data_IF_876507758475
#
_entry.id   IF_876507758475
#
_cell.length_a   1.000
_cell.length_b   1.000
_cell.length_c   1.000
_cell.angle_alpha   90.00
_cell.angle_beta   90.00
_cell.angle_gamma   90.00
#
_symmetry.space_group_name_H-M   'P 1'
#
loop_
_entity.id
_entity.type
_entity.pdbx_description
1 polymer ?
#
# COMPACT_ATOMS: atom_id res chain seq x y z
N UNK A 1 8.72 9.17 -37.55
CA UNK A 1 7.27 9.47 -37.66
C UNK A 1 7.17 9.07 -36.19
N UNK A 2 6.26 10.17 -35.31
CA UNK A 2 5.84 9.62 -33.78
C UNK A 2 4.21 9.20 -34.01
N UNK A 3 3.68 8.23 -33.45
CA UNK A 3 2.36 7.81 -33.94
C UNK A 3 1.43 8.92 -32.91
N UNK A 4 0.46 8.92 -33.92
CA UNK A 4 -0.41 9.54 -32.52
C UNK A 4 -1.18 9.05 -32.20
N UNK A 5 -1.27 10.13 -30.62
CA UNK A 5 -1.95 9.58 -29.77
C UNK A 5 -3.37 9.88 -29.67
N UNK A 6 -3.92 8.48 -29.69
CA UNK A 6 -5.69 8.38 -30.35
C UNK A 6 -6.45 8.82 -28.87
N UNK A 7 -7.12 10.03 -28.98
CA UNK A 7 -8.22 10.38 -28.23
C UNK A 7 -9.34 9.47 -28.25
N UNK A 8 -8.54 9.22 -26.83
CA UNK A 8 -9.47 8.60 -26.01
C UNK A 8 -11.13 8.86 -25.82
N UNK A 9 -12.03 8.09 -25.49
CA UNK A 9 -13.25 8.68 -25.45
C UNK A 9 -13.10 8.76 -24.11
N UNK A 10 -13.93 10.18 -23.48
CA UNK A 10 -13.97 10.29 -22.24
C UNK A 10 -14.96 9.54 -21.51
N UNK A 11 -14.53 8.97 -20.22
CA UNK A 11 -15.11 8.24 -19.34
C UNK A 11 -16.65 8.64 -18.94
N UNK A 12 -17.62 7.67 -18.92
CA UNK A 12 -19.03 8.18 -18.38
C UNK A 12 -18.80 9.21 -17.47
N UNK A 13 -19.47 10.13 -17.09
CA UNK A 13 -19.28 11.18 -16.11
C UNK A 13 -20.29 9.91 -14.93
N UNK A 14 -19.69 10.68 -13.31
CA UNK A 14 -19.90 9.76 -12.56
C UNK A 14 -21.74 10.76 -12.30
N UNK A 15 -22.50 10.09 -11.49
CA UNK A 15 -24.05 10.88 -11.09
C UNK A 15 -23.68 12.42 -11.09
N UNK A 16 -24.37 13.47 -11.75
CA UNK A 16 -24.26 14.38 -11.53
C UNK A 16 -25.00 14.64 -10.07
N UNK A 17 -24.06 14.74 -9.16
CA UNK A 17 -24.29 15.45 -7.75
C UNK A 17 -23.21 16.00 -7.48
N UNK A 18 -23.29 17.16 -7.29
CA UNK A 18 -21.99 17.75 -6.98
C UNK A 18 -21.23 17.51 -6.31
N UNK A 19 -19.87 17.61 -7.11
CA UNK A 19 -18.48 17.18 -6.65
C UNK A 19 -18.09 18.34 -5.59
N UNK A 20 -18.64 18.13 -4.53
CA UNK A 20 -18.01 18.42 -3.13
C UNK A 20 -16.91 17.50 -2.50
N UNK A 21 -15.58 17.43 -3.03
CA UNK A 21 -14.36 17.68 -2.57
C UNK A 21 -14.43 16.24 -2.14
N UNK A 22 -15.33 15.00 -1.79
CA UNK A 22 -14.82 13.68 -1.34
C UNK A 22 -15.19 12.89 -1.37
N UNK A 23 -14.33 11.61 -2.52
CA UNK A 23 -15.06 10.64 -3.38
C UNK A 23 -15.47 8.99 -2.44
N UNK A 24 -14.67 9.25 -1.01
CA UNK A 24 -14.63 8.54 -0.10
C UNK A 24 -14.88 9.30 1.25
N UNK A 25 -15.61 8.60 2.13
CA UNK A 25 -15.80 9.47 3.24
C UNK A 25 -15.97 8.48 4.23
N UNK A 26 -15.27 8.12 5.22
CA UNK A 26 -15.14 6.96 6.58
C UNK A 26 -15.11 7.55 7.67
N UNK A 27 -16.35 7.87 8.80
CA UNK A 27 -16.83 8.55 9.71
C UNK A 27 -16.86 7.42 10.88
N UNK A 28 -15.76 7.63 11.77
CA UNK A 28 -15.89 6.86 13.38
C UNK A 28 -16.14 5.29 13.02
N UNK A 29 -15.40 4.66 11.93
CA UNK A 29 -15.57 3.32 10.98
C UNK A 29 -15.41 2.42 12.31
N UNK A 30 -16.61 1.40 12.81
CA UNK A 30 -15.72 0.45 14.21
C UNK A 30 -15.70 -0.78 13.27
N UNK A 31 -15.30 -2.01 13.12
CA UNK A 31 -15.15 -3.39 13.10
C UNK A 31 -14.99 -4.60 14.45
N UNK A 32 -16.35 -5.28 14.70
CA UNK A 32 -16.03 -6.12 15.53
C UNK A 32 -15.96 -7.49 15.22
N UNK A 33 -15.13 -8.35 15.42
CA UNK A 33 -15.56 -9.73 15.61
C UNK A 33 -15.25 -10.80 17.04
N UNK A 34 -16.50 -10.70 17.60
CA UNK A 34 -16.95 -11.35 19.19
C UNK A 34 -15.88 -10.24 19.75
N UNK A 35 -15.45 -10.69 20.68
CA UNK A 35 -14.40 -9.93 21.32
C UNK A 35 -13.29 -9.09 20.89
N UNK A 36 -12.74 -9.42 19.13
CA UNK A 36 -11.67 -8.43 18.58
C UNK A 36 -12.35 -7.23 18.30
N UNK A 37 -11.63 -6.42 18.40
CA UNK A 37 -11.93 -4.64 17.48
C UNK A 37 -11.38 -4.88 16.73
N UNK A 38 -11.11 -5.03 15.12
CA UNK A 38 -10.53 -5.11 14.40
C UNK A 38 -10.10 -3.38 13.54
N UNK A 39 -11.16 -3.27 13.78
CA UNK A 39 -11.09 -1.23 13.46
C UNK A 39 -11.81 -0.43 14.71
N UNK A 40 -11.29 0.64 14.39
CA UNK A 40 -11.12 1.28 15.96
C UNK A 40 -11.74 2.62 16.37
N UNK A 41 -12.49 2.74 15.17
CA UNK A 41 -13.13 4.37 14.93
C UNK A 41 -12.31 4.73 13.94
N UNK A 42 -12.38 4.86 12.78
CA UNK A 42 -11.14 5.25 12.03
C UNK A 42 -11.53 6.50 11.29
N UNK A 43 -11.78 7.34 10.94
CA UNK A 43 -11.97 8.35 9.87
C UNK A 43 -11.18 8.82 9.05
N UNK A 44 -11.17 9.01 7.85
CA UNK A 44 -10.52 9.71 7.01
C UNK A 44 -11.18 9.71 5.49
N UNK A 45 -10.75 10.95 4.60
CA UNK A 45 -11.80 11.59 3.44
C UNK A 45 -10.59 11.02 2.33
N UNK A 46 -10.75 10.97 0.96
CA UNK A 46 -9.87 10.56 -0.14
C UNK A 46 -10.93 11.54 -1.22
N UNK A 47 -10.38 12.05 -1.71
CA UNK A 47 -10.40 13.53 -3.17
C UNK A 47 -11.03 12.58 -4.06
N UNK A 48 -11.70 13.02 -5.18
CA UNK A 48 -12.08 12.91 -6.22
C UNK A 48 -10.49 12.65 -7.49
N UNK A 49 -10.58 11.25 -8.16
CA UNK A 49 -9.15 11.30 -9.02
C UNK A 49 -7.76 11.01 -8.26
N UNK A 50 -7.80 10.70 -6.43
CA UNK A 50 -6.87 10.46 -5.54
C UNK A 50 -6.49 9.35 -5.77
N UNK A 51 -5.20 8.90 -5.85
CA UNK A 51 -4.27 7.78 -5.12
C UNK A 51 -4.33 7.62 -3.95
N UNK A 52 -4.90 7.53 -3.07
CA UNK A 52 -4.74 7.34 -1.47
C UNK A 52 -4.64 6.17 -1.18
N UNK A 53 -3.46 5.40 -0.11
CA UNK A 53 -3.03 4.89 0.37
C UNK A 53 -2.99 4.65 1.97
N UNK A 54 -3.60 3.07 2.13
CA UNK A 54 -3.90 2.75 3.62
C UNK A 54 -2.68 1.87 3.74
N UNK A 55 -1.86 2.47 4.68
CA UNK A 55 -0.72 1.53 5.22
C UNK A 55 -0.29 1.33 6.74
N UNK A 56 -0.02 -0.18 6.54
CA UNK A 56 0.10 -0.89 8.10
C UNK A 56 0.54 -2.17 8.13
N UNK A 57 0.97 -3.04 8.87
CA UNK A 57 1.41 -4.28 9.04
C UNK A 57 0.00 -4.91 8.72
N UNK A 58 -0.04 -6.53 8.65
CA UNK A 58 -0.41 -7.59 8.91
C UNK A 58 -1.48 -7.46 10.33
N UNK A 59 -3.09 -7.60 9.84
CA UNK A 59 -3.70 -7.51 11.15
C UNK A 59 -3.99 -5.73 11.49
N UNK A 60 -3.54 -5.01 10.97
CA UNK A 60 -3.59 -3.42 10.96
C UNK A 60 -5.32 -3.00 11.25
N UNK A 61 -6.12 -3.94 10.26
CA UNK A 61 -7.85 -3.48 10.12
C UNK A 61 -7.96 -3.41 8.48
N UNK A 62 -6.82 -3.37 8.11
CA UNK A 62 -6.98 -2.72 6.46
C UNK A 62 -7.99 -3.68 5.77
N UNK A 63 -7.54 -4.91 5.19
CA UNK A 63 -8.90 -5.90 4.30
C UNK A 63 -10.17 -5.35 4.93
N UNK A 64 -10.61 -5.50 6.53
CA UNK A 64 -12.05 -5.20 6.97
C UNK A 64 -12.20 -3.76 6.88
N UNK A 65 -11.69 -2.71 6.72
CA UNK A 65 -12.08 -1.51 6.61
C UNK A 65 -12.54 -1.90 4.64
N UNK A 66 -11.68 -2.01 3.85
CA UNK A 66 -11.65 -2.44 2.18
C UNK A 66 -13.10 -3.29 1.92
N UNK A 67 -13.32 -4.22 2.81
CA UNK A 67 -14.62 -5.02 2.33
C UNK A 67 -15.96 -4.45 2.79
N UNK A 68 -15.69 -3.64 4.23
CA UNK A 68 -16.89 -2.59 4.61
C UNK A 68 -17.11 -1.34 3.42
N UNK A 69 -15.64 -0.95 2.42
CA UNK A 69 -16.15 -0.02 1.16
C UNK A 69 -16.59 -0.49 0.69
N UNK A 70 -16.16 -1.85 0.49
CA UNK A 70 -16.81 -2.69 -0.82
C UNK A 70 -18.10 -2.93 -0.58
N UNK A 71 -18.83 -2.93 -0.14
CA UNK A 71 -20.18 -3.46 0.37
C UNK A 71 -20.38 -5.02 1.09
N UNK A 72 -19.27 -5.57 0.62
CA UNK A 72 -19.39 -7.17 0.93
C UNK A 72 -19.19 -7.31 2.64
N UNK A 73 -19.52 -6.68 3.54
CA UNK A 73 -19.10 -6.67 4.54
C UNK A 73 -19.66 -5.00 5.41
N UNK A 74 -20.53 -5.34 6.67
CA UNK A 74 -21.61 -4.43 7.34
C UNK A 74 -20.60 -4.05 8.48
N UNK A 75 -20.25 -2.76 8.86
CA UNK A 75 -19.53 -2.08 9.68
C UNK A 75 -20.57 -2.40 11.21
N UNK A 76 -19.72 -2.58 12.55
CA UNK A 76 -20.39 -2.67 13.80
C UNK A 76 -21.04 -0.81 14.12
N UNK A 77 -20.49 0.09 13.98
CA UNK A 77 -21.20 1.24 13.79
C UNK A 77 -19.94 2.41 12.75
N UNK A 78 -20.25 3.74 13.11
CA UNK A 78 -19.61 4.26 12.13
C UNK A 78 -20.50 4.53 10.96
N UNK A 79 -19.55 5.28 9.82
CA UNK A 79 -19.92 5.19 8.05
C UNK A 79 -19.14 4.94 7.36
N UNK A 80 -19.31 4.36 6.26
CA UNK A 80 -18.44 4.96 5.06
C UNK A 80 -19.68 4.79 3.91
N UNK A 81 -19.25 5.87 3.24
CA UNK A 81 -19.82 6.34 2.22
C UNK A 81 -18.79 6.64 0.30
N UNK A 82 -19.27 6.80 -0.51
CA UNK A 82 -18.92 6.72 -1.70
C UNK A 82 -19.44 7.78 -2.46
N UNK A 83 -18.84 8.70 -2.42
CA UNK A 83 -19.99 9.87 -3.40
C UNK A 83 -21.08 10.08 -2.64
N UNK A 84 -21.16 10.21 -1.35
CA UNK A 84 -22.18 10.36 -0.02
C UNK A 84 -23.74 9.35 -0.46
N UNK A 85 -22.93 8.26 -1.04
CA UNK A 85 -23.58 7.22 -0.83
C UNK A 85 -23.26 5.76 0.31
N UNK A 86 -23.96 5.23 0.82
CA UNK A 86 -23.61 4.36 1.88
C UNK A 86 -23.04 3.51 0.99
N UNK A 87 -21.82 2.42 1.25
CA UNK A 87 -21.05 2.01 0.54
C UNK A 87 -21.72 0.55 -0.07
N UNK A 88 -22.58 0.13 0.42
CA UNK A 88 -23.50 -0.83 0.36
C UNK A 88 -24.21 -0.37 -1.00
N UNK A 89 -24.58 0.44 -1.18
CA UNK A 89 -25.72 1.05 -1.93
C UNK A 89 -24.92 1.63 -3.64
N UNK A 90 -23.18 2.27 -3.24
CA UNK A 90 -22.61 2.36 -3.97
C UNK A 90 -21.47 1.00 -4.91
N UNK A 91 -21.99 0.02 -4.65
CA UNK A 91 -21.28 -1.19 -5.22
C UNK A 91 -21.48 -0.85 -6.60
N UNK A 92 -22.25 -1.10 -7.18
CA UNK A 92 -22.32 -0.53 -8.55
C UNK A 92 -21.52 0.31 -9.56
N UNK A 93 -21.02 1.05 -8.69
CA UNK A 93 -19.74 2.41 -8.84
C UNK A 93 -18.54 1.73 -8.29
N UNK A 94 -18.27 0.78 -7.56
CA UNK A 94 -17.27 0.39 -6.69
C UNK A 94 -16.46 -1.01 -7.73
N UNK A 95 -15.30 -0.80 -8.45
CA UNK A 95 -14.23 -1.81 -8.43
C UNK A 95 -13.72 -3.11 -7.17
N UNK A 96 -13.52 -3.68 -7.23
CA UNK A 96 -13.02 -4.41 -5.41
C UNK A 96 -11.86 -5.33 -6.45
N UNK A 97 -10.40 -5.12 -5.96
CA UNK A 97 -9.51 -6.76 -5.84
C UNK A 97 -9.24 -6.71 -4.61
N UNK A 98 -9.39 -7.97 -4.50
CA UNK A 98 -9.27 -8.61 -3.39
C UNK A 98 -7.83 -9.10 -3.04
N UNK A 99 -7.13 -8.96 -1.96
CA UNK A 99 -5.66 -9.23 -1.55
C UNK A 99 -5.84 -11.10 -2.24
N UNK A 100 -6.31 -12.02 -2.27
CA UNK A 100 -6.64 -13.68 -2.73
C UNK A 100 -7.10 -13.17 -4.52
N UNK A 101 -6.60 -14.29 -5.09
CA UNK A 101 -6.94 -14.12 -6.92
C UNK A 101 -8.10 -14.67 -6.70
N UNK A 102 -9.60 -13.90 -7.09
CA UNK A 102 -10.64 -14.13 -7.10
C UNK A 102 -11.52 -14.77 -8.33
N UNK A 103 -10.26 -14.65 -9.14
CA UNK A 103 -11.13 -15.09 -10.40
C UNK A 103 -11.10 -16.64 -10.86
N UNK A 104 -11.89 -17.60 -12.07
CA UNK A 104 -11.65 -18.29 -11.73
C UNK A 104 -10.83 -18.85 -12.50
N UNK A 105 -9.97 -19.78 -12.29
CA UNK A 105 -8.53 -20.73 -12.77
C UNK A 105 -8.73 -21.07 -14.12
N UNK A 106 -10.39 -22.38 -13.98
CA UNK A 106 -10.36 -22.61 -15.76
C UNK A 106 -11.61 -21.89 -16.28
N UNK A 107 -11.50 -20.52 -16.19
CA UNK A 107 -12.13 -20.06 -17.41
C UNK A 107 -10.71 -19.27 -18.36
N UNK A 108 -10.45 -18.89 -19.05
CA UNK A 108 -9.70 -18.14 -19.70
C UNK A 108 -10.08 -16.51 -19.24
N UNK A 109 -8.80 -15.65 -20.11
CA UNK A 109 -8.82 -14.84 -20.30
C UNK A 109 -9.94 -13.63 -20.32
N UNK A 110 -10.26 -14.16 -21.56
CA UNK A 110 -11.84 -13.51 -21.70
C UNK A 110 -13.06 -13.91 -21.72
N UNK A 111 -13.41 -15.48 -21.20
CA UNK A 111 -14.23 -15.90 -20.07
C UNK A 111 -14.52 -15.17 -18.85
N UNK A 112 -13.26 -14.81 -17.88
CA UNK A 112 -13.27 -14.08 -16.90
C UNK A 112 -13.56 -12.72 -16.75
N UNK A 113 -13.42 -12.01 -17.88
CA UNK A 113 -13.40 -10.71 -18.32
C UNK A 113 -15.09 -10.68 -18.63
N UNK A 114 -15.91 -11.55 -20.06
CA UNK A 114 -17.15 -11.80 -19.69
C UNK A 114 -17.79 -11.92 -18.60
N UNK A 115 -17.61 -13.06 -17.78
CA UNK A 115 -18.68 -13.56 -16.79
C UNK A 115 -18.76 -12.34 -15.51
N UNK A 116 -17.38 -11.37 -15.19
CA UNK A 116 -17.76 -10.28 -14.68
C UNK A 116 -18.32 -9.05 -15.33
N UNK A 117 -18.45 -9.33 -16.26
CA UNK A 117 -19.45 -8.05 -16.95
C UNK A 117 -20.73 -8.33 -16.80
N UNK A 118 -21.22 -9.76 -17.19
CA UNK A 118 -22.71 -10.32 -17.20
C UNK A 118 -23.01 -10.28 -15.93
N UNK A 119 -21.95 -10.44 -14.38
CA UNK A 119 -22.21 -10.81 -13.37
C UNK A 119 -23.06 -8.97 -13.28
N UNK A 120 -22.24 -8.11 -13.48
CA UNK A 120 -21.95 -6.59 -13.27
C UNK A 120 -23.20 -5.79 -14.29
N UNK A 121 -23.82 -6.49 -14.79
CA UNK A 121 -24.73 -5.90 -16.25
C UNK A 121 -24.35 -5.28 -16.88
N UNK A 122 -23.34 -5.17 -17.61
CA UNK A 122 -22.43 -4.22 -18.59
C UNK A 122 -22.68 -4.67 -20.13
N UNK A 123 -23.41 -4.34 -20.90
CA UNK A 123 -23.94 -4.64 -22.24
C UNK A 123 -22.96 -5.57 -22.67
N UNK A 124 -23.51 -6.33 -23.59
CA UNK A 124 -22.10 -7.32 -24.68
C UNK A 124 -20.89 -7.30 -25.21
N UNK A 125 -21.70 -6.10 -26.09
CA UNK A 125 -20.93 -4.78 -26.70
C UNK A 125 -19.67 -3.93 -26.15
N UNK A 126 -20.26 -3.28 -24.81
CA UNK A 126 -19.56 -2.60 -24.16
C UNK A 126 -18.63 -3.77 -23.15
N UNK A 127 -18.99 -4.99 -22.88
CA UNK A 127 -17.85 -5.86 -22.00
C UNK A 127 -16.69 -7.01 -23.18
N UNK A 128 -16.92 -6.13 -24.27
CA UNK A 128 -16.26 -6.80 -25.48
C UNK A 128 -14.89 -5.45 -25.75
N UNK A 129 -15.40 -4.34 -25.77
CA UNK A 129 -14.64 -3.17 -26.43
C UNK A 129 -14.08 -2.95 -25.12
N UNK A 130 -14.68 -2.52 -23.59
CA UNK A 130 -13.43 -2.58 -22.85
C UNK A 130 -12.81 -3.24 -22.09
N UNK A 131 -13.26 -4.83 -22.51
CA UNK A 131 -12.44 -5.70 -22.03
C UNK A 131 -10.92 -5.70 -22.92
N UNK A 132 -11.26 -5.58 -24.50
CA UNK A 132 -10.01 -5.60 -25.71
C UNK A 132 -9.04 -4.61 -24.91
N UNK A 133 -9.66 -3.58 -24.68
CA UNK A 133 -9.34 -1.74 -24.43
C UNK A 133 -8.28 -1.64 -22.81
N UNK A 134 -8.49 -2.86 -22.14
CA UNK A 134 -7.68 -3.04 -20.80
C UNK A 134 -6.63 -4.43 -21.18
N UNK A 135 -7.29 -5.31 -21.52
CA UNK A 135 -6.29 -5.99 -22.06
C UNK A 135 -5.04 -5.69 -23.09
N UNK A 136 -5.27 -4.80 -23.85
CA UNK A 136 -4.16 -4.14 -24.60
C UNK A 136 -3.43 -2.79 -23.43
N UNK A 137 -3.96 -2.17 -23.22
CA UNK A 137 -3.07 -1.63 -21.78
C UNK A 137 -2.42 -1.99 -21.37
N UNK A 138 -2.75 -3.47 -20.23
CA UNK A 138 -2.20 -4.44 -20.11
C UNK A 138 -0.71 -5.48 -20.37
N UNK A 139 -0.96 -5.33 -21.61
CA UNK A 139 -0.07 -6.21 -22.84
C UNK A 139 -0.53 -7.76 -22.66
N UNK A 140 -1.85 -7.65 -22.50
CA UNK A 140 -2.53 -9.27 -22.05
C UNK A 140 -3.38 -9.40 -23.47
N UNK A 141 -3.47 -8.92 -24.37
CA UNK A 141 -4.78 -9.22 -25.63
C UNK A 141 -4.06 -10.50 -25.89
N UNK A 142 -2.66 -11.12 -26.46
CA UNK A 142 -2.31 -12.16 -27.06
C UNK A 142 -2.51 -13.15 -25.82
N UNK A 143 -2.96 -13.19 -25.01
CA UNK A 143 -3.45 -14.14 -23.88
C UNK A 143 -4.63 -14.47 -23.92
N UNK A 144 -6.34 -14.04 -24.51
CA UNK A 144 -7.13 -13.57 -24.60
C UNK A 144 -7.51 -14.93 -24.24
N UNK A 145 -7.14 -16.28 -24.81
CA UNK A 145 -7.94 -17.59 -24.47
C UNK A 145 -6.87 -18.40 -23.92
N UNK A 146 -5.88 -17.97 -23.00
CA UNK A 146 -5.16 -18.79 -21.87
C UNK A 146 -6.19 -18.42 -20.53
N UNK A 147 -5.80 -19.70 -19.91
CA UNK A 147 -6.54 -20.27 -18.75
C UNK A 147 -6.38 -19.30 -17.65
N UNK A 148 -7.05 -18.84 -16.76
CA UNK A 148 -6.41 -17.87 -15.80
C UNK A 148 -5.50 -18.21 -14.72
N UNK A 149 -6.07 -19.80 -14.88
CA UNK A 149 -5.16 -20.68 -13.93
C UNK A 149 -3.38 -20.33 -14.07
N UNK A 150 -3.30 -20.69 -15.28
CA UNK A 150 -2.07 -21.09 -16.11
C UNK A 150 -1.14 -19.60 -16.50
N UNK A 151 -1.74 -18.01 -15.51
CA UNK A 151 -1.08 -16.90 -15.99
C UNK A 151 -0.31 -17.22 -14.84
N UNK A 152 0.57 -16.25 -15.15
CA UNK A 152 1.97 -15.55 -13.39
C UNK A 152 0.99 -15.00 -12.86
N UNK A 153 1.87 -14.95 -11.74
CA UNK A 153 1.37 -13.59 -10.23
C UNK A 153 0.98 -12.68 -11.04
N UNK A 154 1.56 -12.24 -11.52
CA UNK A 154 1.49 -10.39 -12.27
C UNK A 154 0.49 -10.15 -13.24
N UNK A 155 0.72 -11.16 -14.05
CA UNK A 155 -0.59 -11.52 -15.28
C UNK A 155 -1.83 -11.72 -14.62
N UNK A 156 -2.08 -12.57 -13.35
CA UNK A 156 -3.70 -13.04 -12.69
C UNK A 156 -3.69 -11.16 -12.06
N UNK A 157 -2.99 -10.61 -12.15
CA UNK A 157 -3.28 -9.41 -11.16
C UNK A 157 -3.81 -8.41 -12.33
N UNK A 158 -3.17 -8.43 -13.20
CA UNK A 158 -3.43 -7.49 -14.06
C UNK A 158 -5.23 -7.66 -15.16
N UNK A 159 -5.34 -9.45 -15.23
CA UNK A 159 -6.35 -10.22 -15.08
C UNK A 159 -7.66 -9.28 -14.50
N UNK A 160 -7.48 -9.32 -12.74
CA UNK A 160 -8.26 -8.97 -11.82
C UNK A 160 -8.52 -7.44 -12.21
N UNK A 161 -7.42 -6.65 -12.43
CA UNK A 161 -7.68 -5.23 -12.39
C UNK A 161 -8.74 -5.03 -13.50
N UNK A 162 -8.47 -5.67 -15.02
CA UNK A 162 -9.41 -5.66 -15.78
C UNK A 162 -10.65 -5.42 -15.61
N UNK A 163 -10.96 -7.03 -14.97
CA UNK A 163 -12.12 -7.75 -14.90
C UNK A 163 -12.99 -6.58 -13.65
N UNK A 164 -12.23 -6.07 -12.36
CA UNK A 164 -12.73 -4.80 -11.83
C UNK A 164 -12.91 -3.72 -12.54
N UNK A 165 -12.11 -3.24 -13.75
CA UNK A 165 -12.67 -2.03 -14.74
C UNK A 165 -13.59 -1.72 -15.68
N UNK A 166 -13.70 -3.37 -16.45
CA UNK A 166 -14.85 -3.35 -17.22
C UNK A 166 -16.46 -2.65 -16.85
N UNK A 167 -16.92 -2.50 -15.46
CA UNK A 167 -17.70 -1.86 -15.19
C UNK A 167 -17.80 -0.73 -15.04
N UNK A 168 -16.24 -0.06 -15.50
CA UNK A 168 -15.76 1.76 -15.65
C UNK A 168 -16.65 2.17 -13.99
N UNK A 169 -15.98 1.55 -12.94
CA UNK A 169 -16.17 2.13 -11.64
C UNK A 169 -15.43 3.52 -11.42
N UNK A 170 -16.59 4.52 -10.58
CA UNK A 170 -16.03 5.48 -10.25
C UNK A 170 -14.84 5.24 -9.17
N UNK A 171 -14.81 4.35 -8.43
CA UNK A 171 -13.61 4.01 -7.49
C UNK A 171 -13.38 2.65 -7.68
N UNK A 172 -12.09 2.77 -7.07
CA UNK A 172 -11.43 1.46 -7.05
C UNK A 172 -10.56 0.69 -5.82
N UNK A 173 -11.05 -0.14 -5.63
CA UNK A 173 -10.89 -0.75 -4.04
C UNK A 173 -9.50 -1.56 -4.38
N UNK A 174 -8.36 -1.42 -4.08
CA UNK A 174 -7.19 -2.11 -4.14
C UNK A 174 -6.72 -3.09 -3.20
N UNK A 175 -6.74 -4.05 -2.45
CA UNK A 175 -6.62 -4.99 -1.32
C UNK A 175 -5.44 -5.54 -1.29
N UNK A 176 -4.03 -5.00 -1.17
CA UNK A 176 -2.61 -5.54 -1.23
C UNK A 176 -2.66 -6.35 -2.73
N UNK A 177 -2.74 -5.26 -3.73
CA UNK A 177 -2.73 -5.80 -5.23
C UNK A 177 -1.48 -6.48 -5.35
N UNK A 178 -0.10 -6.05 -4.91
CA UNK A 178 1.50 -6.48 -5.56
C UNK A 178 1.92 -7.67 -4.39
N UNK A 179 1.55 -8.26 -3.60
CA UNK A 179 1.66 -8.83 -2.98
C UNK A 179 1.99 -10.07 -3.35
N UNK A 180 2.90 -10.89 -3.41
CA UNK A 180 3.79 -12.12 -4.70
C UNK A 180 3.55 -11.89 -6.33
N UNK A 181 3.91 -10.33 -6.36
CA UNK A 181 4.28 -9.85 -7.51
C UNK A 181 5.89 -9.42 -7.59
N UNK A 182 6.11 -10.37 -8.84
CA UNK A 182 7.59 -9.87 -8.83
C UNK A 182 8.09 -8.30 -9.55
N UNK A 183 9.00 -7.48 -8.95
CA UNK A 183 9.46 -5.80 -9.19
C UNK A 183 8.79 -5.39 -10.63
N UNK A 184 8.98 -6.62 -11.33
CA UNK A 184 9.02 -5.66 -12.98
C UNK A 184 7.60 -5.61 -13.50
N UNK A 185 6.75 -6.64 -12.83
CA UNK A 185 5.33 -6.73 -12.76
C UNK A 185 4.97 -5.58 -11.85
N UNK A 186 5.23 -5.51 -10.99
CA UNK A 186 4.73 -4.59 -9.84
C UNK A 186 4.94 -3.07 -9.94
N UNK A 187 5.98 -2.35 -10.85
CA UNK A 187 6.15 -1.11 -11.42
C UNK A 187 5.27 -0.88 -12.61
N UNK A 188 5.54 -1.89 -13.44
CA UNK A 188 4.30 -1.78 -14.78
C UNK A 188 2.21 -1.41 -14.06
N UNK A 189 1.75 -2.14 -13.34
CA UNK A 189 1.06 -2.17 -12.02
C UNK A 189 0.75 -0.91 -11.68
N UNK A 190 1.64 -0.57 -10.92
CA UNK A 190 1.75 1.15 -10.15
C UNK A 190 1.85 2.12 -11.70
N UNK A 191 2.30 2.18 -12.62
CA UNK A 191 2.48 2.77 -13.92
C UNK A 191 0.69 2.56 -14.45
N UNK A 192 0.16 1.81 -14.21
CA UNK A 192 -0.95 1.25 -14.62
C UNK A 192 -1.74 2.27 -13.83
N UNK A 193 -1.82 2.28 -12.96
CA UNK A 193 -2.77 2.99 -11.37
C UNK A 193 -2.66 4.24 -11.74
N UNK A 194 -1.66 4.92 -11.74
CA UNK A 194 -1.25 6.35 -12.17
C UNK A 194 -1.76 7.01 -13.26
N UNK A 195 -1.96 6.05 -14.45
CA UNK A 195 -2.54 6.54 -15.59
C UNK A 195 -4.06 6.94 -15.28
N UNK A 196 -4.13 5.16 -14.62
CA UNK A 196 -5.83 5.25 -14.66
C UNK A 196 -6.25 6.80 -13.68
N UNK A 197 -5.71 6.86 -12.82
CA UNK A 197 -5.93 7.96 -11.87
C UNK A 197 -5.85 9.51 -12.75
N UNK A 198 -4.74 9.38 -13.42
CA UNK A 198 -4.71 10.59 -14.27
C UNK A 198 -5.69 10.52 -15.70
N UNK A 199 -6.88 9.62 -15.73
CA UNK A 199 -7.99 9.38 -16.52
C UNK A 199 -9.11 10.41 -15.44
N UNK A 200 -8.95 10.28 -14.30
CA UNK A 200 -9.99 10.61 -13.40
C UNK A 200 -10.82 9.56 -12.09
N UNK A 201 -9.78 8.35 -12.55
CA UNK A 201 -9.92 7.22 -11.53
C UNK A 201 -9.71 7.88 -10.12
N UNK A 202 -10.64 7.27 -8.75
CA UNK A 202 -9.99 7.19 -7.66
C UNK A 202 -9.67 5.92 -7.12
N UNK A 203 -8.97 5.91 -6.55
CA UNK A 203 -7.70 4.86 -6.14
C UNK A 203 -7.82 4.94 -4.62
N UNK A 204 -8.21 3.93 -3.95
CA UNK A 204 -7.77 3.73 -2.41
C UNK A 204 -7.31 2.24 -2.69
N UNK A 205 -5.84 2.00 -1.83
CA UNK A 205 -5.05 1.14 -1.83
C UNK A 205 -5.17 0.61 -0.75
N UNK A 206 -4.93 -0.85 -0.28
CA UNK A 206 -3.79 -1.35 1.28
C UNK A 206 -2.91 -2.18 0.98
N UNK A 207 -1.86 -1.54 1.69
CA UNK A 207 -0.01 -2.69 1.54
C UNK A 207 0.24 -2.07 2.51
N UNK A 208 1.26 -3.42 2.78
CA UNK A 208 2.12 -3.15 4.10
C UNK A 208 3.74 -2.60 3.32
N UNK A 209 3.34 -2.11 1.94
CA UNK A 209 4.74 -1.75 1.93
C UNK A 209 4.92 -0.21 1.51
N UNK A 210 6.01 0.02 2.18
CA UNK A 210 6.20 1.93 2.21
C UNK A 210 6.81 2.20 1.18
N UNK A 211 7.28 1.57 0.26
CA UNK A 211 7.70 2.07 -1.14
C UNK A 211 6.49 1.82 -1.69
N UNK A 212 5.72 1.53 -1.90
CA UNK A 212 4.45 1.71 -2.40
C UNK A 212 3.21 3.30 -2.20
N UNK A 213 3.29 3.29 -0.57
CA UNK A 213 3.12 4.72 -0.15
C UNK A 213 3.82 5.87 -0.93
N UNK A 214 5.04 5.97 -0.82
CA UNK A 214 5.30 7.05 -1.80
C UNK A 214 5.01 7.45 -3.28
N UNK A 215 3.97 6.51 -3.95
CA UNK A 215 3.61 6.60 -4.94
C UNK A 215 2.38 6.78 -5.08
N UNK A 216 2.15 7.24 -3.30
CA UNK A 216 0.36 7.84 -3.70
C UNK A 216 0.78 9.20 -3.34
N UNK A 217 -0.93 9.87 -3.41
CA UNK A 217 -0.76 11.19 -3.17
C UNK A 217 -1.06 11.64 -1.93
N UNK A 218 -1.90 11.00 -1.76
CA UNK A 218 -1.95 10.98 0.23
C UNK A 218 -1.51 9.56 1.16
N UNK A 219 -1.74 9.50 1.87
CA UNK A 219 -1.32 8.12 3.02
C UNK A 219 -2.15 8.25 4.49
N UNK A 220 -2.91 7.15 4.71
CA UNK A 220 -3.27 7.30 5.96
C UNK A 220 -1.88 5.71 6.66
N UNK A 221 -1.31 6.17 7.74
CA UNK A 221 -0.79 4.85 8.77
C UNK A 221 -1.73 4.16 9.69
N UNK A 222 -2.05 3.29 9.24
CA UNK A 222 -2.75 2.39 10.03
C UNK A 222 -2.26 1.04 10.85
N UNK A 223 -2.50 1.10 12.35
CA UNK A 223 -1.84 0.32 13.02
C UNK A 223 -2.87 0.02 14.41
N UNK A 224 -3.01 -1.44 14.35
CA UNK A 224 -3.93 -2.17 15.45
C UNK A 224 -5.30 -1.71 15.53
N UNK A 225 -5.62 -1.24 14.45
CA UNK A 225 -7.48 -0.73 14.17
C UNK A 225 -7.33 0.73 14.04
N UNK A 226 -6.47 1.24 14.36
CA UNK A 226 -6.78 2.98 14.03
C UNK A 226 -6.06 3.76 13.46
N UNK A 227 -6.41 4.74 12.96
CA UNK A 227 -5.67 5.90 11.91
C UNK A 227 -4.58 6.50 13.00
N UNK A 228 -3.17 6.31 12.68
CA UNK A 228 -2.29 6.97 13.25
C UNK A 228 -1.57 8.46 12.89
N UNK A 229 -1.62 8.59 11.20
CA UNK A 229 -1.62 9.60 10.97
C UNK A 229 -2.11 9.31 9.48
N UNK A 230 -2.41 10.83 8.71
CA UNK A 230 -3.05 11.32 7.38
C UNK A 230 -2.02 12.02 6.61
N UNK A 231 -2.26 11.87 5.79
CA UNK A 231 -0.63 13.06 5.21
C UNK A 231 -0.15 12.98 3.63
N UNK A 232 0.31 13.58 2.85
CA UNK A 232 1.55 13.67 1.57
C UNK A 232 2.58 12.72 2.63
N UNK A 233 3.21 11.46 2.16
CA UNK A 233 4.16 11.44 1.61
C UNK A 233 5.39 12.10 2.38
N UNK A 234 5.70 13.23 1.42
CA UNK A 234 6.28 14.37 2.16
C UNK A 234 5.94 15.31 3.34
N UNK A 235 4.90 15.28 3.93
CA UNK A 235 4.36 15.76 4.57
C UNK A 235 4.57 15.05 6.12
N UNK A 236 4.55 13.55 5.97
CA UNK A 236 4.53 12.58 7.31
C UNK A 236 6.10 12.40 7.11
N UNK A 237 6.50 12.81 6.32
CA UNK A 237 8.37 12.86 6.65
C UNK A 237 9.18 14.31 7.04
N UNK A 238 8.61 15.01 6.67
CA UNK A 238 8.47 16.50 7.33
C UNK A 238 8.61 16.93 8.64
N UNK A 239 7.44 15.64 9.18
CA UNK A 239 6.68 16.44 10.58
C UNK A 239 7.33 15.38 11.50
N UNK A 240 8.10 14.16 11.15
CA UNK A 240 8.86 13.93 11.84
C UNK A 240 10.17 14.87 12.16
N UNK A 241 10.46 15.31 13.15
CA UNK A 241 11.45 16.26 14.31
C UNK A 241 12.68 15.09 14.05
N UNK A 242 13.36 14.81 12.99
CA UNK A 242 14.36 13.78 13.03
C UNK A 242 15.06 13.89 11.89
N UNK A 243 16.18 13.68 11.69
CA UNK A 243 17.53 13.03 10.83
C UNK A 243 17.30 11.51 10.71
N UNK A 244 17.82 11.10 9.49
CA UNK A 244 18.21 9.98 9.17
C UNK A 244 19.99 9.97 8.95
N UNK A 245 20.52 9.48 9.93
CA UNK A 245 22.16 9.49 9.70
C UNK A 245 22.70 7.62 9.64
N UNK A 246 22.96 7.83 8.29
CA UNK A 246 23.70 6.55 7.17
C UNK A 246 24.94 6.39 8.55
N UNK A 247 25.57 5.55 9.22
CA UNK A 247 26.47 4.70 9.56
C UNK A 247 27.02 3.52 9.35
N UNK A 248 28.39 3.67 8.78
CA UNK A 248 29.01 2.27 8.18
C UNK A 248 30.15 2.33 8.82
N UNK A 249 30.37 0.46 9.16
CA UNK A 249 31.22 0.51 10.33
C UNK A 249 31.44 -1.43 10.33
N UNK A 250 33.18 -1.32 10.53
CA UNK A 250 32.91 -2.99 9.79
C UNK A 250 32.55 -3.83 10.77
N UNK A 251 31.98 -3.73 11.94
CA UNK A 251 31.43 -4.07 12.98
C UNK A 251 29.55 -4.32 13.32
N UNK A 252 29.08 -4.18 12.17
CA UNK A 252 27.75 -4.08 12.24
C UNK A 252 27.05 -4.55 12.86
N UNK A 253 26.56 -5.82 13.39
CA UNK A 253 26.24 -6.48 14.31
C UNK A 253 26.38 -6.21 15.58
N UNK A 254 27.59 -6.06 16.12
CA UNK A 254 28.20 -5.27 17.37
C UNK A 254 27.31 -3.86 17.44
N UNK A 255 27.74 -3.01 16.66
CA UNK A 255 27.26 -1.96 16.79
C UNK A 255 26.21 -1.36 16.31
N UNK A 256 25.29 -2.28 16.03
CA UNK A 256 23.66 -2.38 16.30
C UNK A 256 23.38 -2.68 17.71
N UNK A 257 24.17 -3.62 18.43
CA UNK A 257 23.52 -4.23 19.67
C UNK A 257 23.51 -2.89 20.71
N UNK A 258 25.27 -2.44 20.24
CA UNK A 258 25.73 -1.17 21.17
C UNK A 258 24.53 0.08 21.20
N UNK A 259 24.30 0.56 20.14
CA UNK A 259 23.80 1.54 19.97
C UNK A 259 22.25 1.69 20.30
N UNK A 260 21.56 0.53 20.27
CA UNK A 260 20.20 0.18 20.95
C UNK A 260 19.95 0.33 22.43
N UNK A 261 21.02 0.19 22.70
CA UNK A 261 21.66 -0.09 24.11
C UNK A 261 20.79 1.63 25.03
N UNK A 262 21.14 2.67 23.85
CA UNK A 262 21.06 4.19 24.28
C UNK A 262 19.86 4.56 23.46
N UNK A 263 19.59 4.12 22.10
CA UNK A 263 18.21 4.54 21.35
C UNK A 263 17.04 4.58 22.50
N UNK A 264 16.34 5.89 22.13
CA UNK A 264 15.11 5.98 23.13
C UNK A 264 15.22 6.53 24.29
N UNK A 265 16.49 5.80 24.87
CA UNK A 265 17.15 6.57 26.28
C UNK A 265 17.42 7.87 26.17
N UNK A 266 18.85 7.90 25.05
CA UNK A 266 19.22 9.20 24.94
C UNK A 266 18.39 10.07 23.52
N UNK A 267 17.95 11.36 23.59
CA UNK A 267 16.60 11.78 23.47
C UNK A 267 17.93 12.28 21.79
N UNK A 268 18.64 12.21 21.68
CA UNK A 268 19.72 12.42 20.30
C UNK A 268 19.68 11.28 19.93
N UNK A 269 19.57 10.05 19.86
CA UNK A 269 19.11 9.11 19.45
C UNK A 269 17.65 8.60 19.12
N UNK A 270 16.85 8.47 18.12
CA UNK A 270 15.61 7.82 18.24
C UNK A 270 15.54 6.39 18.10
N UNK A 271 16.19 5.88 17.10
CA UNK A 271 15.88 4.89 16.70
C UNK A 271 17.72 4.03 15.74
N UNK A 272 17.85 2.99 15.83
CA UNK A 272 18.66 2.35 15.29
C UNK A 272 17.98 0.83 14.83
N UNK A 273 18.48 0.92 12.96
CA UNK A 273 18.59 -0.23 12.58
C UNK A 273 19.47 -0.82 11.27
N UNK A 274 19.42 -1.95 11.22
CA UNK A 274 20.73 -2.25 10.54
C UNK A 274 20.24 -2.05 9.04
N UNK A 275 20.91 -1.90 8.06
CA UNK A 275 20.31 -1.64 6.56
C UNK A 275 21.15 -2.27 5.77
N UNK A 276 21.46 -3.73 5.21
CA UNK A 276 22.49 -4.49 4.65
C UNK A 276 23.47 -4.01 4.96
N UNK A 277 24.64 -3.26 4.20
CA UNK A 277 26.04 -3.10 5.02
C UNK A 277 26.26 -1.75 6.16
N UNK A 278 25.32 -0.98 6.95
CA UNK A 278 24.95 0.15 7.50
C UNK A 278 24.18 -0.16 8.50
N UNK A 279 24.19 1.08 9.25
CA UNK A 279 23.48 1.29 10.20
C UNK A 279 22.72 2.44 10.05
N UNK A 280 21.27 2.36 9.87
CA UNK A 280 20.61 3.88 9.65
C UNK A 280 19.81 3.95 11.24
N UNK A 281 20.53 5.73 11.26
CA UNK A 281 20.32 5.89 13.15
C UNK A 281 18.89 6.99 12.63
N UNK A 282 18.19 7.02 12.77
CA UNK A 282 16.84 8.12 13.73
C UNK A 282 17.60 9.18 14.51
N UNK A 283 17.66 10.62 14.34
CA UNK A 283 18.21 11.31 14.66
C UNK A 283 18.00 12.96 15.00
N UNK A 284 17.78 13.24 16.41
CA UNK A 284 17.06 14.65 16.36
C UNK A 284 18.29 15.95 15.98
N UNK A 285 19.36 15.41 17.08
CA UNK A 285 20.37 16.57 16.39
C UNK A 285 21.58 15.60 15.75
N UNK A 286 21.67 15.75 14.33
CA UNK A 286 22.96 14.89 13.97
C UNK A 286 24.77 14.95 14.62
N UNK A 287 24.94 16.46 15.01
CA UNK A 287 26.06 16.05 16.02
C UNK A 287 26.61 15.77 17.24
N UNK A 288 25.29 16.18 17.90
CA UNK A 288 25.29 15.90 19.06
C UNK A 288 25.17 14.09 18.86
N UNK A 289 23.93 13.18 18.33
CA UNK A 289 24.31 11.47 17.76
C UNK A 289 25.46 11.39 17.45
N UNK A 290 26.22 11.97 16.00
CA UNK A 290 27.50 11.31 15.88
C UNK A 290 28.28 11.03 17.05
N UNK A 291 28.40 12.64 18.13
CA UNK A 291 29.04 12.06 19.24
C UNK A 291 29.00 11.22 20.45
N UNK A 292 27.55 10.95 20.22
CA UNK A 292 27.04 9.81 21.12
C UNK A 292 27.46 8.42 20.91
N UNK A 293 27.61 8.61 19.51
CA UNK A 293 27.21 7.04 18.74
C UNK A 293 28.90 6.71 19.12
N UNK A 294 29.91 7.69 18.51
CA UNK A 294 31.44 7.61 18.30
C UNK A 294 31.83 7.14 19.78
N UNK A 295 31.55 7.77 20.99
CA UNK A 295 31.50 7.23 21.68
C UNK A 295 31.39 6.09 22.72
N UNK A 296 30.00 5.57 22.19
CA UNK A 296 29.26 4.27 22.70
C UNK A 296 29.76 3.26 21.98
N UNK A 297 30.75 3.54 20.32
CA UNK A 297 31.26 3.10 19.77
C UNK A 297 32.64 2.36 19.91
N UNK A 298 33.04 3.93 20.65
CA UNK A 298 34.40 3.80 20.78
C UNK A 298 34.69 2.48 22.53
N UNK A 299 33.62 2.56 23.12
CA UNK A 299 33.82 1.50 24.33
C UNK A 299 33.98 -0.18 23.80
N UNK A 300 33.37 -0.18 22.70
CA UNK A 300 33.45 -1.73 22.12
C UNK A 300 34.80 -2.02 21.53
N UNK A 301 35.55 -0.77 20.71
CA UNK A 301 36.51 -0.63 19.99
C UNK A 301 36.47 -0.64 18.82
N UNK A 302 34.98 -0.17 18.30
CA UNK A 302 34.63 0.21 16.96
C UNK A 302 34.21 1.16 16.29
N UNK A 303 35.19 1.68 15.49
CA UNK A 303 35.15 2.78 14.49
C UNK A 303 34.27 2.81 13.46
N UNK A 304 33.97 4.14 13.40
CA UNK A 304 32.95 4.17 12.05
C UNK A 304 34.14 5.05 11.36
N UNK A 305 33.60 4.19 10.17
CA UNK A 305 34.14 4.16 8.52
C UNK A 305 33.63 5.49 8.05
N UNK A 306 32.42 5.83 8.04
CA UNK A 306 32.13 6.61 7.20
C UNK A 306 30.29 7.47 7.76
N UNK A 307 29.93 8.60 7.56
CA UNK A 307 28.73 8.98 8.22
C UNK A 307 28.03 9.61 6.84
N UNK A 308 26.89 9.82 6.61
CA UNK A 308 26.29 10.46 5.95
C UNK A 308 24.31 10.33 5.77
N UNK A 309 24.10 12.16 6.17
CA UNK A 309 22.78 12.33 6.21
C UNK A 309 21.85 12.58 5.49
N UNK A 310 20.87 12.10 5.49
CA UNK A 310 19.35 12.42 4.48
C UNK A 310 17.80 12.50 5.32
N UNK A 311 17.21 12.99 4.66
CA UNK A 311 15.63 12.75 5.08
C UNK A 311 15.43 11.68 5.51
N UNK A 312 14.61 11.53 6.22
CA UNK A 312 13.90 10.66 7.07
C UNK A 312 13.16 9.40 5.78
N UNK A 313 12.91 8.17 5.81
CA UNK A 313 11.54 7.77 5.53
C UNK A 313 10.62 7.58 5.78
N UNK A 314 9.38 7.00 4.74
CA UNK A 314 8.16 6.84 5.60
C UNK A 314 8.44 5.86 6.40
N UNK A 315 9.07 4.90 6.23
CA UNK A 315 9.33 3.56 7.56
C UNK A 315 9.87 4.36 8.69
N UNK A 316 10.85 5.45 8.61
CA UNK A 316 11.42 5.62 10.13
C UNK A 316 10.29 6.78 10.64
N UNK A 317 9.62 7.49 9.73
CA UNK A 317 8.34 7.93 9.73
C UNK A 317 6.74 6.95 11.02
N UNK A 318 6.81 6.04 10.50
CA UNK A 318 6.11 4.93 10.82
C UNK A 318 6.67 4.20 12.67
N UNK A 319 7.81 4.21 11.99
CA UNK A 319 8.21 3.37 13.67
C UNK A 319 8.09 4.37 14.51
N UNK A 320 8.88 5.48 14.48
CA UNK A 320 8.45 6.81 14.98
C UNK A 320 7.71 6.91 16.04
N UNK A 321 6.33 6.84 15.22
CA UNK A 321 4.80 7.01 15.51
C UNK A 321 4.38 6.18 16.69
N UNK A 322 4.62 4.32 16.01
CA UNK A 322 4.46 3.54 16.66
C UNK A 322 5.65 3.84 18.22
N UNK A 323 6.21 4.27 18.55
CA UNK A 323 7.26 4.26 19.74
C UNK A 323 6.47 5.28 20.64
N UNK A 324 6.02 6.14 20.32
CA UNK A 324 5.32 7.74 20.96
C UNK A 324 4.57 7.13 21.45
N UNK A 325 3.64 6.02 20.76
CA UNK A 325 2.54 5.79 21.29
C UNK A 325 2.28 4.48 22.49
N UNK A 326 4.07 4.40 22.98
CA UNK A 326 4.27 3.34 23.52
C UNK A 326 4.16 2.05 23.62
N UNK A 327 4.39 1.66 22.34
CA UNK A 327 3.89 0.06 21.58
C UNK A 327 5.56 -0.51 21.84
N UNK A 328 5.76 -1.23 22.72
CA UNK A 328 7.07 -2.25 22.59
C UNK A 328 7.39 -2.82 21.09
N UNK A 329 7.63 -2.59 20.07
CA UNK A 329 7.49 -3.87 18.32
C UNK A 329 8.23 -4.99 18.93
N UNK A 330 8.02 -5.72 19.52
CA UNK A 330 8.29 -7.32 19.50
C UNK A 330 8.70 -7.93 18.34
N UNK A 331 8.38 -7.11 17.21
CA UNK A 331 8.38 -8.52 16.16
C UNK A 331 8.10 -7.38 14.53
N UNK A 332 9.23 -7.31 13.75
CA UNK A 332 9.07 -6.85 12.71
C UNK A 332 7.88 -6.26 11.96
N UNK A 333 7.64 -4.66 12.24
CA UNK A 333 6.03 -4.71 11.53
C UNK A 333 5.28 -4.91 10.06
N UNK A 334 6.80 -4.91 9.34
CA UNK A 334 6.89 -5.98 7.61
C UNK A 334 7.52 -6.87 8.01
N UNK A 335 7.09 -7.99 7.71
CA UNK A 335 7.39 -9.15 7.27
C UNK A 335 8.43 -9.58 5.96
N UNK A 336 8.04 -8.39 5.20
CA UNK A 336 8.96 -8.64 3.63
C UNK A 336 10.18 -8.50 3.67
N UNK A 337 11.03 -9.10 4.98
CA UNK A 337 12.48 -8.87 5.57
C UNK A 337 12.85 -10.05 5.95
N UNK A 338 12.32 -11.09 5.53
CA UNK A 338 12.99 -12.18 6.07
C UNK A 338 14.31 -12.39 5.06
N UNK A 339 15.61 -12.38 5.72
CA UNK A 339 16.63 -13.02 5.65
C UNK A 339 16.54 -14.12 4.23
N UNK A 340 17.22 -13.59 2.99
CA UNK A 340 17.10 -14.45 2.24
C UNK A 340 18.31 -15.99 2.55
N UNK A 341 18.32 -15.93 3.85
CA UNK A 341 19.40 -17.05 4.30
C UNK A 341 18.90 -18.69 4.93
N UNK A 342 17.49 -18.65 4.82
CA UNK A 342 16.49 -19.36 5.58
C UNK A 342 16.07 -19.90 4.48
N UNK A 343 16.13 -20.18 3.17
CA UNK A 343 15.75 -20.81 1.92
C UNK A 343 16.93 -21.76 1.33
N UNK A 344 18.22 -22.28 1.91
CA UNK A 344 18.62 -22.99 1.44
C UNK A 344 18.87 -24.43 2.30
N UNK A 345 17.59 -24.59 3.24
CA UNK A 345 17.65 -25.89 4.60
C UNK A 345 16.95 -26.85 4.43
N UNK A 346 16.24 -26.67 3.32
CA UNK A 346 14.99 -28.07 2.91
C UNK A 346 14.50 -27.97 1.46
N UNK A 347 15.32 -28.39 0.82
CA UNK A 347 15.39 -29.47 -0.63
C UNK A 347 16.62 -30.71 -0.27
N UNK A 348 15.91 -31.51 0.74
CA UNK A 348 16.87 -32.93 0.55
C UNK A 348 15.76 -33.82 1.48
N UNK A 349 14.90 -34.58 0.64
CA UNK A 349 14.32 -35.89 0.30
C UNK A 349 13.06 -35.82 0.04
#
# INVERSE_FOLDING_TARGET
MTPAVGNSPARAPAPERERSGSAIRITDLRKRYGTLEAVRGISFEVGDGEIFGVIGPDGAGKTSTFQILAGVMEATSGSAEIYGMPAREARAHTGYLTQSFSLYPDLSVAENIRYIGDLRRVPPDEITKRGQRYLEMFDMDRFTNRLAGRLSGGMKQKLALACALVPEPSVLLLDEPTTGVDPVSRREFWDTLAHLAAEGLTILLATPYLDEAERCHRVALMHQGEIQQVGTPAELRSGLDATRMEVRTGKLAKAEQMLSTIAGKDKEILDVQRFGDRLDLLVHNPDNARRAAEEKLREAGIGIDDVHLDEPTLENTFVATLRNLGQEMHDDPFPGRKDHRSLCGQIAI
#
